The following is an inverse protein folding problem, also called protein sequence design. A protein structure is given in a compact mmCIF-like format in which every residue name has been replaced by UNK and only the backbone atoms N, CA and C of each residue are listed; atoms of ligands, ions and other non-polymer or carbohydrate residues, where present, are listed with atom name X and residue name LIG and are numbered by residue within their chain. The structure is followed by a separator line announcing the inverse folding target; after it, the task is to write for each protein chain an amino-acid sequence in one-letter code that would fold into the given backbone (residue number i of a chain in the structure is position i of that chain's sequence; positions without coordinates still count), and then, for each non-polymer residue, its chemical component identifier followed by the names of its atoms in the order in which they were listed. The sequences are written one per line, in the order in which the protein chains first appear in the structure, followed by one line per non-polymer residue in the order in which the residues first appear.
data_IF_772524235093
#
_entry.id   IF_772524235093
#
_cell.length_a   1.000
_cell.length_b   1.000
_cell.length_c   1.000
_cell.angle_alpha   90.00
_cell.angle_beta   90.00
_cell.angle_gamma   90.00
#
_symmetry.space_group_name_H-M   'P 1'
#
loop_
_entity.id
_entity.type
_entity.pdbx_description
1 polymer ?
#
# COMPACT_ATOMS: atom_id res chain seq x y z
N UNK A 1 4.53 12.51 7.86
CA UNK A 1 4.52 11.28 6.60
C UNK A 1 2.96 12.28 5.21
N UNK A 2 3.38 12.06 3.94
CA UNK A 2 2.29 12.57 3.51
C UNK A 2 0.92 12.14 3.99
N UNK A 3 0.04 12.92 3.70
CA UNK A 3 -1.17 13.07 4.22
C UNK A 3 -2.26 12.38 3.27
N UNK A 4 -2.98 11.11 2.71
CA UNK A 4 -3.99 10.90 2.03
C UNK A 4 -5.14 10.39 2.76
N UNK A 5 -6.37 10.96 2.33
CA UNK A 5 -7.50 10.72 3.42
C UNK A 5 -7.85 9.47 2.80
N UNK A 6 -8.97 8.79 3.14
CA UNK A 6 -9.52 7.80 2.63
C UNK A 6 -10.05 7.72 1.80
N UNK A 7 -10.43 8.63 0.87
CA UNK A 7 -10.96 8.92 -0.58
C UNK A 7 -9.49 8.52 -1.75
N UNK A 8 -9.02 9.15 -1.53
CA UNK A 8 -7.59 9.29 -2.12
C UNK A 8 -6.85 7.65 -2.24
N UNK A 9 -6.82 7.21 -0.81
CA UNK A 9 -5.77 5.93 -0.23
C UNK A 9 -6.96 4.64 -1.11
N UNK A 10 -8.08 5.00 -1.12
CA UNK A 10 -9.42 3.56 -1.91
C UNK A 10 -9.12 4.12 -3.11
N UNK A 11 -9.38 5.13 -4.00
CA UNK A 11 -9.33 5.63 -5.29
C UNK A 11 -7.54 4.49 -5.98
N UNK A 12 -7.02 4.92 -4.95
CA UNK A 12 -5.33 5.05 -6.03
C UNK A 12 -4.99 2.96 -5.32
N UNK A 13 -6.08 2.61 -4.91
CA UNK A 13 -5.72 1.28 -4.51
C UNK A 13 -4.45 0.77 -3.80
N UNK A 14 -3.82 1.49 -2.97
CA UNK A 14 -2.50 1.24 -2.25
C UNK A 14 -2.11 0.13 -1.60
N UNK A 15 -3.66 -0.96 -1.26
CA UNK A 15 -2.95 -2.10 -0.25
C UNK A 15 -4.09 -2.71 -0.59
N UNK A 16 -5.36 -2.74 -1.39
CA UNK A 16 -6.20 -3.20 -1.54
C UNK A 16 -6.79 -2.88 -3.17
N UNK A 17 -7.59 -3.97 -4.21
CA UNK A 17 -8.51 -3.10 -5.57
C UNK A 17 -9.54 -3.02 -4.67
N UNK A 18 -10.45 -2.04 -5.18
CA UNK A 18 -11.43 -1.58 -5.06
C UNK A 18 -12.82 -2.29 -4.80
N UNK A 19 -13.04 -2.99 -6.20
CA UNK A 19 -13.75 -3.95 -6.71
C UNK A 19 -13.54 -5.41 -5.91
N UNK A 20 -13.10 -5.99 -5.58
CA UNK A 20 -12.48 -7.02 -5.14
C UNK A 20 -11.63 -7.67 -3.62
N UNK A 21 -11.31 -6.03 -3.12
CA UNK A 21 -10.69 -6.17 -1.56
C UNK A 21 -9.57 -6.99 -2.32
N UNK A 22 -8.95 -7.27 -3.19
CA UNK A 22 -7.62 -8.34 -3.18
C UNK A 22 -6.29 -7.58 -3.01
N UNK A 23 -5.33 -8.19 -2.78
CA UNK A 23 -4.08 -7.29 -2.61
C UNK A 23 -3.26 -7.57 -4.01
N UNK A 24 -3.86 -8.48 -4.87
CA UNK A 24 -3.62 -8.57 -6.41
C UNK A 24 -4.33 -7.46 -6.90
N UNK A 25 -3.44 -6.66 -7.62
CA UNK A 25 -3.77 -5.38 -8.47
C UNK A 25 -3.57 -4.29 -7.88
N UNK A 26 -3.32 -4.25 -6.06
CA UNK A 26 -3.04 -3.19 -5.89
C UNK A 26 -1.46 -2.57 -5.82
N UNK A 27 -1.41 -1.33 -5.45
CA UNK A 27 0.27 -1.02 -5.41
C UNK A 27 0.86 -1.98 -4.57
N UNK A 28 0.57 -2.15 -3.80
CA UNK A 28 1.30 -3.14 -2.50
C UNK A 28 1.62 -4.71 -3.31
N UNK A 29 0.20 -5.13 -3.87
CA UNK A 29 0.50 -6.29 -4.59
C UNK A 29 1.65 -6.44 -5.52
N UNK A 30 1.58 -5.17 -6.11
CA UNK A 30 2.78 -4.77 -7.44
C UNK A 30 4.64 -4.69 -6.33
N UNK A 31 4.65 -4.56 -5.54
CA UNK A 31 5.41 -3.25 -4.94
C UNK A 31 5.93 -4.97 -4.25
N UNK A 32 5.45 -5.60 -3.45
CA UNK A 32 5.57 -6.93 -2.21
C UNK A 32 6.00 -7.76 -3.46
N UNK A 33 7.62 -7.82 -2.95
CA UNK A 33 8.70 -8.90 -3.06
C UNK A 33 9.06 -9.33 -2.29
N UNK A 34 8.95 -9.06 -0.66
CA UNK A 34 9.53 -9.48 0.47
C UNK A 34 9.89 -10.96 0.56
N UNK A 35 10.54 -11.76 1.42
CA UNK A 35 10.91 -12.73 1.28
C UNK A 35 10.25 -13.20 2.39
N UNK A 36 10.61 -12.22 3.60
CA UNK A 36 9.54 -12.57 4.42
C UNK A 36 8.05 -11.55 5.13
N UNK A 37 7.37 -12.78 5.73
CA UNK A 37 6.09 -12.11 6.32
C UNK A 37 6.20 -10.73 6.98
N UNK A 38 7.22 -10.20 7.73
CA UNK A 38 7.56 -9.28 8.77
C UNK A 38 7.95 -8.08 7.75
N UNK A 39 8.85 -8.18 6.77
CA UNK A 39 9.06 -7.83 4.94
C UNK A 39 7.94 -6.75 4.76
N UNK A 40 6.35 -7.50 4.58
CA UNK A 40 5.51 -7.70 3.77
C UNK A 40 4.74 -6.42 4.85
N UNK A 41 4.87 -6.88 5.93
CA UNK A 41 4.05 -6.14 7.05
C UNK A 41 4.58 -4.75 6.63
N UNK A 42 5.65 -4.26 7.36
CA UNK A 42 6.87 -3.23 7.08
C UNK A 42 6.40 -2.42 5.47
N UNK A 43 6.61 -3.09 4.52
CA UNK A 43 6.57 -2.62 3.43
C UNK A 43 4.56 -1.89 3.16
N UNK A 44 3.47 -2.76 3.74
CA UNK A 44 2.52 -1.91 3.80
C UNK A 44 2.32 -0.88 4.76
N UNK A 45 2.92 -1.07 5.44
CA UNK A 45 3.52 0.73 6.63
C UNK A 45 3.47 1.50 6.04
N UNK A 46 4.95 1.57 4.94
CA UNK A 46 5.61 2.40 4.41
C UNK A 46 4.49 3.03 3.13
N UNK A 47 3.88 2.19 2.34
CA UNK A 47 3.01 2.37 1.36
C UNK A 47 1.65 2.62 2.10
N UNK A 48 0.88 3.24 2.86
CA UNK A 48 0.26 3.48 4.03
C UNK A 48 0.47 5.15 4.28
N UNK A 49 2.16 5.07 4.73
CA UNK A 49 2.25 6.37 5.24
C UNK A 49 3.32 7.07 4.22
N UNK A 50 3.43 7.21 2.83
CA UNK A 50 4.65 8.00 2.34
C UNK A 50 5.85 8.98 3.25
N UNK A 51 6.73 9.00 2.75
CA UNK A 51 7.84 10.41 3.88
C UNK A 51 7.19 11.30 2.77
N UNK A 52 7.92 12.45 3.58
CA UNK A 52 7.42 13.74 2.87
C UNK A 52 8.88 14.60 2.76
N UNK A 53 10.31 13.56 3.11
CA UNK A 53 11.49 13.97 3.20
C UNK A 53 11.91 13.01 1.78
N UNK A 54 13.28 13.77 1.43
CA UNK A 54 13.97 13.11 -0.08
C UNK A 54 15.46 12.65 0.19
#
# INVERSE_FOLDING_TARGET
YMTLDAATRRNLELTETLRRRAVEGSLLGVLDSTVTSMGGRLLRRWIAHPLLDL
#
